data_IF_987232099875
#
_entry.id   IF_987232099875
#
_cell.length_a   1.000
_cell.length_b   1.000
_cell.length_c   1.000
_cell.angle_alpha   90.00
_cell.angle_beta   90.00
_cell.angle_gamma   90.00
#
_symmetry.space_group_name_H-M   'P 1'
#
loop_
_entity.id
_entity.type
_entity.pdbx_description
1 polymer ?
#
# COMPACT_ATOMS: atom_id res chain seq x y z
N UNK A 1 24.02 -8.58 20.08
CA UNK A 1 22.24 -8.71 19.36
C UNK A 1 22.42 -7.86 18.22
N UNK A 2 22.15 -8.07 16.93
CA UNK A 2 21.91 -7.13 15.63
C UNK A 2 21.11 -6.70 15.89
N UNK A 3 20.91 -4.84 15.81
CA UNK A 3 19.59 -4.32 15.57
C UNK A 3 18.75 -4.74 13.96
N UNK A 4 18.10 -5.29 13.94
CA UNK A 4 17.01 -5.67 13.11
C UNK A 4 17.11 -4.41 12.30
N UNK A 5 17.37 -3.79 11.49
CA UNK A 5 16.99 -2.21 10.77
C UNK A 5 15.76 -2.77 10.49
N UNK A 6 14.81 -1.52 10.82
CA UNK A 6 13.63 -1.24 10.48
C UNK A 6 13.34 -1.31 9.16
N UNK A 7 13.44 -2.85 8.35
CA UNK A 7 12.39 -2.67 7.08
C UNK A 7 11.04 -1.86 7.44
N UNK A 8 11.25 -1.05 5.98
CA UNK A 8 9.77 -0.77 5.88
C UNK A 8 8.59 -1.16 5.06
N UNK A 9 7.61 -1.49 6.55
CA UNK A 9 6.57 -3.05 6.00
C UNK A 9 6.10 -2.05 4.68
N UNK A 10 5.79 -2.80 3.85
CA UNK A 10 4.81 -2.70 2.52
C UNK A 10 3.68 -2.26 3.22
N UNK A 11 3.30 -1.02 2.48
CA UNK A 11 2.05 -0.37 2.83
C UNK A 11 0.73 -1.79 1.82
N UNK A 12 -0.01 -1.90 2.76
CA UNK A 12 -0.92 -2.75 2.64
C UNK A 12 -2.62 -2.41 1.90
N UNK A 13 -3.20 -3.32 0.98
CA UNK A 13 -4.75 -2.71 0.70
C UNK A 13 -5.56 -2.37 1.72
N UNK A 14 -6.35 -1.83 1.70
CA UNK A 14 -7.55 -1.42 2.51
C UNK A 14 -8.28 -2.69 2.83
N UNK A 15 -8.43 -3.48 4.29
CA UNK A 15 -9.60 -3.92 4.26
C UNK A 15 -10.43 -3.98 4.11
N UNK A 16 -11.04 -5.28 3.21
CA UNK A 16 -12.27 -5.45 3.23
C UNK A 16 -13.46 -5.53 4.01
N UNK A 17 -13.05 -5.94 4.79
CA UNK A 17 -13.83 -6.30 6.08
C UNK A 17 -14.03 -4.87 6.91
N UNK A 18 -13.28 -3.65 6.84
CA UNK A 18 -13.27 -2.72 7.00
C UNK A 18 -13.71 -0.95 6.48
N UNK A 19 -13.74 -1.95 4.86
CA UNK A 19 -14.38 -0.72 3.94
C UNK A 19 -15.05 -2.13 2.90
N UNK A 20 -15.79 -1.74 2.34
CA UNK A 20 -16.24 -2.67 1.52
C UNK A 20 -16.03 -2.48 -0.04
N UNK A 21 -15.74 -3.45 -0.85
CA UNK A 21 -14.91 -3.42 -2.11
C UNK A 21 -15.72 -2.66 -2.95
N UNK A 22 -16.59 -2.10 -2.94
CA UNK A 22 -17.48 -1.41 -3.63
C UNK A 22 -17.20 0.11 -3.67
N UNK A 23 -16.52 -0.12 -2.31
CA UNK A 23 -16.53 1.53 -1.72
C UNK A 23 -14.50 1.96 -1.53
N UNK A 24 -14.59 2.96 -1.49
CA UNK A 24 -12.85 3.89 -1.51
C UNK A 24 -12.23 3.75 -2.83
N UNK A 25 -11.08 4.14 -2.51
CA UNK A 25 -10.10 4.55 -4.17
C UNK A 25 -10.08 3.18 -4.70
N UNK A 26 -10.32 3.68 -6.12
CA UNK A 26 -10.81 2.63 -7.67
C UNK A 26 -9.03 2.61 -8.06
N UNK A 27 -8.00 2.42 -7.14
CA UNK A 27 -6.54 2.18 -7.57
C UNK A 27 -6.56 0.56 -7.77
N UNK A 28 -5.48 0.43 -8.19
CA UNK A 28 -5.19 -0.90 -8.53
C UNK A 28 -4.51 -1.68 -7.54
N UNK A 29 -5.52 -2.84 -7.26
CA UNK A 29 -5.93 -3.72 -5.83
C UNK A 29 -5.95 -2.85 -4.78
N UNK A 30 -6.58 -1.62 -4.87
CA UNK A 30 -6.88 -1.09 -3.68
C UNK A 30 -5.38 -1.02 -2.53
N UNK A 31 -4.36 -0.24 -3.47
CA UNK A 31 -3.13 0.18 -3.30
C UNK A 31 -3.05 1.59 -3.18
N UNK A 32 -1.78 2.11 -2.73
CA UNK A 32 -1.95 3.17 -2.28
C UNK A 32 -1.52 4.19 -3.54
N UNK A 33 -1.92 5.35 -4.43
CA UNK A 33 -1.01 6.13 -5.20
C UNK A 33 -0.06 6.77 -5.35
N UNK A 34 1.27 6.92 -6.64
CA UNK A 34 2.38 7.25 -6.16
C UNK A 34 2.31 8.32 -5.30
N UNK A 35 1.10 9.59 -5.71
CA UNK A 35 1.28 10.16 -5.06
C UNK A 35 1.55 10.43 -3.53
N UNK A 36 0.42 9.73 -2.77
CA UNK A 36 0.63 9.02 -1.42
C UNK A 36 1.65 8.35 -0.70
N UNK A 37 2.47 8.35 -1.72
CA UNK A 37 3.76 7.42 -0.85
C UNK A 37 5.06 8.50 -0.73
N UNK A 38 6.02 8.50 -0.05
CA UNK A 38 7.35 9.27 -0.36
C UNK A 38 8.22 8.62 -1.32
N UNK A 39 8.28 7.31 -1.36
CA UNK A 39 9.22 6.45 -1.70
C UNK A 39 8.27 4.93 -2.36
N UNK A 40 8.57 4.21 -3.79
CA UNK A 40 7.89 3.39 -3.85
C UNK A 40 9.24 2.17 -4.74
N UNK A 41 9.41 1.03 -4.13
CA UNK A 41 9.78 0.02 -4.97
C UNK A 41 9.57 -1.00 -6.08
N UNK A 42 8.09 -0.99 -6.05
CA UNK A 42 7.44 -1.42 -7.68
C UNK A 42 5.92 -0.49 -7.79
N UNK A 43 6.21 -0.03 -9.06
CA UNK A 43 5.19 0.43 -9.48
C UNK A 43 4.33 -0.27 -10.04
N UNK A 44 3.25 -0.25 -9.99
CA UNK A 44 1.90 -0.79 -11.17
C UNK A 44 1.53 0.37 -12.21
N UNK A 45 1.96 0.38 -13.68
CA UNK A 45 1.20 1.24 -14.65
C UNK A 45 0.74 0.75 -15.69
N UNK A 46 -0.60 1.58 -15.53
CA UNK A 46 -1.87 0.98 -16.83
C UNK A 46 -0.99 1.73 -18.38
#
# INVERSE_FOLDING_TARGET
MKKKEKTKNPIQPVSGTKVPRFAGPSTFARLPEMRDVKSCDVAIVG
#
